data_IF_773014085110
#
_entry.id   IF_773014085110
#
_cell.length_a   1.000
_cell.length_b   1.000
_cell.length_c   1.000
_cell.angle_alpha   90.00
_cell.angle_beta   90.00
_cell.angle_gamma   90.00
#
_symmetry.space_group_name_H-M   'P 1'
#
loop_
_entity.id
_entity.type
_entity.pdbx_description
1 polymer ?
#
# COMPACT_ATOMS: atom_id res chain seq x y z
N UNK A 1 -11.10 -53.72 39.53
CA UNK A 1 -11.96 -52.45 39.88
C UNK A 1 -10.56 -51.21 39.84
N UNK A 2 -10.30 -50.98 41.23
CA UNK A 2 -9.75 -49.31 41.19
C UNK A 2 -8.70 -49.46 39.86
N UNK A 3 -7.22 -50.50 39.45
CA UNK A 3 -6.24 -50.13 38.58
C UNK A 3 -6.77 -50.28 37.54
N UNK A 4 -7.90 -50.60 36.99
CA UNK A 4 -8.71 -50.35 35.71
C UNK A 4 -9.15 -48.83 35.65
N UNK A 5 -9.34 -48.64 36.70
CA UNK A 5 -10.44 -46.93 36.52
C UNK A 5 -8.72 -45.57 36.56
N UNK A 6 -7.98 -46.61 37.43
CA UNK A 6 -6.18 -45.65 37.24
C UNK A 6 -6.31 -45.94 35.93
N UNK A 7 -5.76 -46.85 35.19
CA UNK A 7 -5.07 -46.62 34.02
C UNK A 7 -6.00 -45.87 32.97
N UNK A 8 -7.65 -45.71 32.86
CA UNK A 8 -8.52 -44.53 32.57
C UNK A 8 -8.38 -43.47 32.81
N UNK A 9 -8.08 -43.16 33.73
CA UNK A 9 -8.13 -41.48 33.88
C UNK A 9 -6.67 -41.25 33.73
N UNK A 10 -5.33 -42.04 33.49
CA UNK A 10 -4.43 -41.57 33.31
C UNK A 10 -4.22 -41.28 31.77
N UNK A 11 -5.06 -42.63 30.47
CA UNK A 11 -5.29 -42.12 29.65
C UNK A 11 -5.71 -41.16 29.03
N UNK A 12 -7.07 -40.97 29.70
CA UNK A 12 -7.75 -39.51 29.19
C UNK A 12 -7.12 -38.27 29.61
N UNK A 13 -5.96 -38.20 30.78
CA UNK A 13 -5.48 -36.83 30.89
C UNK A 13 -4.44 -36.86 30.31
N UNK A 14 -3.54 -37.74 29.85
CA UNK A 14 -2.56 -37.86 28.82
C UNK A 14 -2.67 -36.88 27.25
N UNK A 15 -4.01 -37.76 26.76
CA UNK A 15 -4.59 -37.96 26.20
C UNK A 15 -5.06 -36.69 25.61
N UNK A 16 -6.07 -36.07 26.44
CA UNK A 16 -6.70 -35.00 26.60
C UNK A 16 -5.73 -33.67 26.59
N UNK A 17 -4.30 -33.65 27.29
CA UNK A 17 -3.14 -32.56 27.84
C UNK A 17 -2.29 -32.41 26.24
N UNK A 18 -1.77 -33.53 25.48
CA UNK A 18 -1.93 -33.95 24.63
C UNK A 18 -2.16 -33.29 23.43
N UNK A 19 -3.70 -33.15 23.20
CA UNK A 19 -4.11 -33.31 22.06
C UNK A 19 -4.44 -31.55 22.19
N UNK A 20 -4.23 -31.21 23.47
CA UNK A 20 -4.37 -29.51 24.01
C UNK A 20 -3.61 -28.70 23.83
N UNK A 21 -1.95 -29.02 24.19
CA UNK A 21 -1.24 -28.89 23.88
C UNK A 21 -0.74 -28.59 22.39
N UNK A 22 -1.57 -29.60 21.59
CA UNK A 22 -1.10 -29.40 20.29
C UNK A 22 -2.07 -28.30 19.55
N UNK A 23 -3.24 -28.25 19.82
CA UNK A 23 -4.55 -27.58 19.49
C UNK A 23 -4.04 -26.13 19.95
N UNK A 24 -3.69 -25.94 20.85
CA UNK A 24 -3.57 -24.52 21.66
C UNK A 24 -2.39 -23.74 20.87
N UNK A 25 -0.99 -24.22 20.24
CA UNK A 25 -0.18 -24.04 19.57
C UNK A 25 -1.24 -23.20 18.19
N UNK A 26 -0.58 -21.81 17.99
CA UNK A 26 -0.20 -21.09 16.87
C UNK A 26 0.30 -22.01 15.89
N UNK A 27 -0.12 -21.94 14.56
CA UNK A 27 0.74 -22.61 13.72
C UNK A 27 2.07 -22.73 13.51
N UNK A 28 2.76 -21.23 13.58
CA UNK A 28 3.97 -20.76 13.73
C UNK A 28 4.90 -21.62 14.73
N UNK A 29 4.41 -21.99 15.69
CA UNK A 29 4.99 -22.39 16.92
C UNK A 29 5.41 -24.03 16.91
N UNK A 30 4.68 -24.48 16.34
CA UNK A 30 5.24 -25.99 16.02
C UNK A 30 6.21 -26.60 15.15
N UNK A 31 7.06 -27.08 16.16
CA UNK A 31 8.68 -27.28 15.20
C UNK A 31 8.38 -28.50 14.01
N UNK A 32 9.04 -27.22 13.04
CA UNK A 32 9.03 -28.03 11.80
C UNK A 32 7.98 -27.84 10.79
N UNK A 33 7.25 -26.81 11.43
CA UNK A 33 6.02 -26.05 10.79
C UNK A 33 6.24 -24.68 10.87
N UNK A 34 7.45 -24.01 11.40
CA UNK A 34 7.50 -22.72 10.73
C UNK A 34 7.83 -22.21 10.03
N UNK A 35 6.54 -21.17 9.45
CA UNK A 35 7.28 -20.69 8.21
C UNK A 35 8.43 -20.22 8.21
N UNK A 36 9.61 -20.28 7.28
CA UNK A 36 10.45 -19.07 7.24
C UNK A 36 9.61 -18.11 6.65
N UNK A 37 10.92 -16.54 7.58
CA UNK A 37 10.28 -15.15 6.96
C UNK A 37 10.15 -15.57 5.49
N UNK A 38 9.13 -14.90 5.03
CA UNK A 38 9.19 -14.73 3.77
C UNK A 38 9.32 -13.23 3.33
N UNK A 39 9.73 -12.51 4.00
CA UNK A 39 10.23 -11.02 3.43
C UNK A 39 9.54 -9.94 3.55
N UNK A 40 8.12 -9.89 4.31
CA UNK A 40 6.90 -9.12 4.41
C UNK A 40 7.25 -8.08 5.38
N UNK A 41 6.62 -7.67 5.54
CA UNK A 41 6.62 -6.60 6.30
C UNK A 41 5.37 -6.84 7.07
N UNK A 42 5.28 -6.54 8.83
CA UNK A 42 3.94 -6.43 9.29
C UNK A 42 3.19 -5.54 9.36
N UNK A 43 2.36 -5.41 9.13
CA UNK A 43 1.10 -4.37 8.91
C UNK A 43 0.32 -4.78 9.90
N UNK A 44 -0.25 -3.01 10.58
CA UNK A 44 -1.51 -3.64 11.68
C UNK A 44 -2.51 -4.33 10.47
N UNK A 45 -3.65 -4.79 11.33
CA UNK A 45 -4.81 -5.30 10.66
C UNK A 45 -5.34 -4.15 10.04
N UNK A 46 -5.57 -4.68 8.83
CA UNK A 46 -6.65 -3.19 8.40
C UNK A 46 -7.96 -2.98 8.43
N UNK A 47 -8.43 -1.69 8.09
CA UNK A 47 -10.00 -1.77 9.34
C UNK A 47 -10.59 -0.29 8.05
N UNK A 48 -11.74 -0.67 6.60
CA UNK A 48 -12.02 0.06 6.17
C UNK A 48 -12.66 1.14 7.20
N UNK A 49 -12.56 2.56 6.88
CA UNK A 49 -13.13 3.73 7.66
C UNK A 49 -14.41 3.61 7.80
N UNK A 50 -15.05 4.49 8.48
CA UNK A 50 -16.52 4.52 8.71
C UNK A 50 -16.66 5.53 7.96
N UNK A 51 -17.53 5.53 6.88
CA UNK A 51 -18.43 6.23 6.07
C UNK A 51 -18.86 7.36 7.30
N UNK A 52 -19.14 8.67 6.29
CA UNK A 52 -20.16 9.85 7.23
C UNK A 52 -21.76 9.23 6.63
N UNK A 53 -22.69 9.63 8.03
CA UNK A 53 -23.74 9.23 7.85
C UNK A 53 -24.51 9.27 6.52
N UNK A 54 -25.10 8.32 5.68
CA UNK A 54 -26.16 8.48 4.77
C UNK A 54 -24.83 8.60 3.53
N UNK A 55 -23.57 8.97 3.51
CA UNK A 55 -22.52 8.49 2.55
C UNK A 55 -22.41 7.06 1.91
N UNK A 56 -22.82 6.44 0.27
CA UNK A 56 -22.57 5.71 0.35
C UNK A 56 -21.09 5.26 -0.14
N UNK A 57 -20.68 3.81 -0.34
CA UNK A 57 -19.56 3.20 -0.82
C UNK A 57 -19.03 4.00 -2.12
N UNK A 58 -17.71 4.00 -2.70
CA UNK A 58 -17.15 4.65 -3.54
C UNK A 58 -17.98 3.97 -5.29
N UNK A 59 -18.38 2.48 -5.31
CA UNK A 59 -18.92 2.23 -6.33
C UNK A 59 -19.82 1.32 -5.52
N UNK A 60 -21.08 2.40 -4.83
CA UNK A 60 -22.19 1.64 -4.77
C UNK A 60 -23.52 2.75 -6.32
N UNK A 61 -24.14 1.86 -6.67
CA UNK A 61 -24.96 2.49 -8.05
C UNK A 61 -25.65 3.82 -7.61
N UNK A 62 -25.82 4.26 -6.46
CA UNK A 62 -25.71 5.69 -5.87
C UNK A 62 -24.75 7.09 -6.36
N UNK A 63 -23.23 6.49 -6.11
CA UNK A 63 -22.44 7.12 -6.09
C UNK A 63 -22.28 6.86 -7.64
N UNK A 64 -22.72 7.95 -8.57
CA UNK A 64 -21.85 8.38 -9.82
C UNK A 64 -20.62 8.58 -9.90
N UNK A 65 -20.48 9.47 -9.35
CA UNK A 65 -19.04 10.15 -8.90
C UNK A 65 -18.03 8.96 -8.34
N UNK A 66 -18.36 8.02 -8.12
CA UNK A 66 -17.58 6.69 -7.60
C UNK A 66 -16.58 7.65 -6.24
N UNK A 67 -17.00 8.52 -5.64
CA UNK A 67 -16.91 9.29 -4.66
C UNK A 67 -15.91 8.40 -3.39
N UNK A 68 -14.51 8.34 -2.92
CA UNK A 68 -14.69 8.03 -1.76
C UNK A 68 -14.76 9.57 -0.08
N UNK A 69 -16.10 8.76 0.85
CA UNK A 69 -16.55 9.72 1.09
C UNK A 69 -15.70 9.86 2.75
N UNK A 70 -14.91 8.33 2.76
CA UNK A 70 -14.36 8.10 4.06
C UNK A 70 -13.19 9.63 4.02
N UNK A 71 -12.44 9.27 5.28
CA UNK A 71 -11.57 10.81 5.41
C UNK A 71 -10.47 10.24 4.58
N UNK A 72 -9.76 10.50 3.65
CA UNK A 72 -8.54 10.31 2.84
C UNK A 72 -7.19 9.79 3.81
N UNK A 73 -7.19 10.57 4.45
CA UNK A 73 -5.72 9.94 5.25
C UNK A 73 -6.30 8.70 6.01
N UNK A 74 -7.34 8.14 6.31
CA UNK A 74 -7.84 7.34 6.73
C UNK A 74 -7.97 5.84 5.58
N UNK A 75 -7.80 6.02 4.37
CA UNK A 75 -7.65 5.54 3.18
C UNK A 75 -6.22 4.99 2.93
N UNK A 76 -5.03 5.56 3.91
CA UNK A 76 -3.73 5.22 3.92
C UNK A 76 -3.46 4.55 4.67
N UNK A 77 -2.57 3.63 4.28
CA UNK A 77 -1.46 2.34 4.80
C UNK A 77 -1.11 2.52 5.38
N UNK A 78 -1.82 1.92 6.80
CA UNK A 78 -0.54 2.21 8.30
C UNK A 78 1.22 1.79 8.06
N UNK A 79 2.09 2.54 8.70
CA UNK A 79 3.41 2.15 8.89
C UNK A 79 3.41 0.74 9.46
N UNK A 80 4.25 -0.01 8.81
CA UNK A 80 4.55 -1.54 9.41
C UNK A 80 5.28 -1.47 10.82
N UNK A 81 4.42 -2.51 11.59
CA UNK A 81 5.84 -2.58 12.95
C UNK A 81 6.92 -2.49 12.75
N UNK A 82 8.10 -1.75 13.65
CA UNK A 82 9.18 -1.76 14.01
C UNK A 82 9.37 -0.39 12.74
N UNK A 83 8.94 0.17 12.23
CA UNK A 83 9.14 0.98 10.96
C UNK A 83 9.48 2.55 12.16
N UNK A 84 10.13 3.66 11.45
CA UNK A 84 10.11 4.88 12.08
C UNK A 84 9.43 5.70 11.10
N UNK A 85 8.22 5.72 11.24
CA UNK A 85 7.40 7.38 10.56
C UNK A 85 8.42 8.25 9.85
N UNK A 86 7.59 8.69 8.71
CA UNK A 86 8.44 10.28 8.14
C UNK A 86 7.85 11.44 8.85
N UNK A 87 8.97 12.04 9.89
CA UNK A 87 8.01 13.12 10.52
C UNK A 87 7.53 14.25 9.35
N UNK A 88 8.22 14.23 8.03
CA UNK A 88 7.92 15.68 6.94
C UNK A 88 6.36 14.93 6.61
N UNK A 89 5.75 13.72 6.69
CA UNK A 89 4.75 13.60 6.35
C UNK A 89 3.80 13.50 7.50
N UNK A 90 4.07 13.53 8.94
CA UNK A 90 3.25 13.06 9.97
C UNK A 90 2.34 14.40 10.40
N UNK A 91 1.37 14.85 8.83
CA UNK A 91 0.24 15.58 9.24
C UNK A 91 -0.73 15.30 9.81
N UNK A 92 -1.98 15.77 10.84
CA UNK A 92 -2.83 15.62 10.91
C UNK A 92 -3.67 14.90 10.27
N UNK A 93 -4.03 13.73 10.15
CA UNK A 93 -4.93 12.78 9.49
C UNK A 93 -4.13 12.66 8.07
N UNK A 94 -3.22 12.51 8.23
CA UNK A 94 -1.99 12.55 6.66
C UNK A 94 -2.27 13.45 6.16
N UNK A 95 -2.79 14.91 5.63
CA UNK A 95 -3.43 15.77 4.95
C UNK A 95 -1.98 16.23 5.02
N UNK A 96 -1.43 16.78 3.36
CA UNK A 96 -0.56 17.30 2.85
C UNK A 96 -0.99 18.52 2.07
N UNK A 97 0.12 18.56 0.93
CA UNK A 97 -0.24 20.17 0.35
C UNK A 97 0.25 19.33 -1.46
N UNK A 98 -0.14 20.20 -1.92
CA UNK A 98 -0.04 19.41 -3.59
C UNK A 98 1.76 19.67 -3.90
N UNK A 99 2.44 20.97 -3.25
CA UNK A 99 3.48 21.20 -3.34
C UNK A 99 4.60 20.27 -2.77
N UNK A 100 4.03 19.45 -1.91
CA UNK A 100 4.85 18.22 -0.95
C UNK A 100 4.65 17.30 -2.08
N UNK A 101 3.37 16.73 -2.48
CA UNK A 101 2.86 15.77 -3.55
C UNK A 101 4.37 16.31 -5.10
N UNK A 102 4.42 17.24 -5.40
CA UNK A 102 5.14 17.72 -6.25
C UNK A 102 6.91 17.66 -6.36
N UNK A 103 7.07 17.26 -5.16
CA UNK A 103 8.64 17.01 -4.46
C UNK A 103 8.92 15.35 -4.63
N UNK A 104 7.93 14.67 -4.78
CA UNK A 104 8.01 13.39 -5.16
C UNK A 104 8.38 13.40 -6.51
N UNK A 105 8.35 14.59 -7.82
CA UNK A 105 9.13 14.06 -9.25
C UNK A 105 10.31 15.12 -8.99
N UNK A 106 10.78 14.91 -10.17
CA UNK A 106 11.75 16.37 -10.18
C UNK A 106 11.64 17.00 -10.91
N UNK A 107 12.35 18.05 -10.36
CA UNK A 107 12.35 19.26 -10.50
C UNK A 107 11.69 20.27 -12.06
N UNK A 108 12.22 20.07 -12.94
CA UNK A 108 12.34 20.30 -14.38
C UNK A 108 10.15 19.72 -14.58
N UNK A 109 9.71 18.77 -13.67
CA UNK A 109 8.61 17.95 -13.98
C UNK A 109 7.59 18.69 -13.30
N UNK A 110 7.85 19.15 -12.35
CA UNK A 110 7.17 19.63 -11.08
C UNK A 110 5.79 21.04 -11.69
N UNK A 111 6.58 21.77 -12.50
CA UNK A 111 6.10 23.00 -13.42
C UNK A 111 4.50 22.58 -14.04
N UNK A 112 4.84 21.90 -15.07
CA UNK A 112 4.04 21.36 -15.48
C UNK A 112 2.91 20.53 -15.01
N UNK A 113 3.31 19.72 -14.06
CA UNK A 113 2.48 18.95 -13.21
C UNK A 113 1.57 20.14 -12.14
N UNK A 114 2.22 20.53 -11.50
CA UNK A 114 1.75 21.94 -11.09
C UNK A 114 0.09 22.48 -11.30
N UNK A 115 0.34 22.59 -12.72
CA UNK A 115 -0.54 23.02 -13.95
C UNK A 115 -1.86 22.44 -13.75
N UNK A 116 -1.68 21.07 -14.47
CA UNK A 116 -2.29 19.73 -14.67
C UNK A 116 -3.08 19.49 -13.07
N UNK A 117 -2.43 19.74 -12.16
CA UNK A 117 -3.30 18.99 -10.89
C UNK A 117 -4.10 20.37 -10.72
N UNK A 118 -4.03 21.71 -10.74
CA UNK A 118 -4.77 22.67 -10.27
C UNK A 118 -5.81 22.88 -11.32
N UNK A 119 -5.52 22.86 -12.81
CA UNK A 119 -6.53 22.70 -13.97
C UNK A 119 -7.84 21.44 -13.41
N UNK A 120 -6.80 20.32 -12.89
CA UNK A 120 -8.21 19.07 -12.38
C UNK A 120 -8.41 19.37 -10.95
N UNK A 121 -8.29 20.30 -10.53
CA UNK A 121 -9.02 21.20 -9.13
C UNK A 121 -8.89 20.15 -8.46
N UNK A 122 -7.75 19.08 -7.83
CA UNK A 122 -7.42 18.24 -6.48
C UNK A 122 -8.05 19.01 -5.37
N UNK A 123 -8.61 18.02 -5.26
CA UNK A 123 -9.13 18.52 -3.72
C UNK A 123 -8.76 18.18 -2.45
N UNK A 124 -8.15 17.32 -2.52
CA UNK A 124 -7.35 17.16 -1.12
C UNK A 124 -5.93 15.78 -1.59
N UNK A 125 -5.01 16.40 -0.58
CA UNK A 125 -3.91 15.12 -0.95
C UNK A 125 -3.81 15.34 0.49
N UNK A 126 -3.63 13.20 0.56
CA UNK A 126 -2.80 13.13 1.81
C UNK A 126 -1.88 11.91 1.64
N UNK A 127 -1.09 11.91 2.32
CA UNK A 127 0.57 11.39 2.47
C UNK A 127 0.44 10.23 4.33
N UNK A 128 1.69 9.50 3.87
CA UNK A 128 2.13 8.27 4.82
C UNK A 128 3.28 8.28 4.42
N UNK A 129 4.79 8.30 5.30
CA UNK A 129 5.62 7.32 4.63
C UNK A 129 6.32 7.11 6.21
N UNK A 130 7.50 6.17 6.08
CA UNK A 130 8.32 5.70 6.96
C UNK A 130 9.43 4.85 6.68
N UNK A 131 10.41 4.75 7.45
CA UNK A 131 11.82 4.06 7.20
C UNK A 131 11.44 2.63 8.11
N UNK A 132 12.09 1.79 7.10
CA UNK A 132 12.31 0.29 8.13
C UNK A 132 13.89 0.49 8.52
N UNK A 133 13.89 -0.51 9.30
CA UNK A 133 15.74 -0.75 9.99
C UNK A 133 16.13 -1.10 8.99
N UNK A 134 15.84 -1.67 7.75
CA UNK A 134 16.67 -2.34 6.20
C UNK A 134 17.51 -1.00 5.68
N UNK A 135 16.71 0.31 6.07
CA UNK A 135 17.05 1.49 5.25
C UNK A 135 15.96 2.20 3.84
N UNK A 136 15.12 0.83 3.71
CA UNK A 136 13.82 1.29 2.82
C UNK A 136 13.34 2.44 3.27
N UNK A 137 13.02 3.29 2.71
CA UNK A 137 12.04 4.21 2.47
C UNK A 137 11.41 4.29 1.91
N UNK A 138 9.87 4.21 2.58
CA UNK A 138 8.72 4.19 1.31
C UNK A 138 7.57 5.40 1.78
N UNK A 139 7.03 5.91 0.91
CA UNK A 139 5.94 6.64 1.29
C UNK A 139 4.75 6.55 0.16
N UNK A 140 3.29 7.15 0.79
CA UNK A 140 2.25 7.24 0.19
C UNK A 140 1.78 7.79 -0.02
N UNK A 141 1.01 8.59 -1.29
CA UNK A 141 0.06 10.18 -1.66
C UNK A 141 -1.02 9.25 -2.00
N UNK A 142 -2.01 9.97 -1.53
CA UNK A 142 -3.38 9.88 -2.35
C UNK A 142 -3.64 11.33 -2.75
N UNK A 143 -4.59 11.39 -4.06
CA UNK A 143 -5.02 12.65 -4.51
C UNK A 143 -6.37 12.39 -4.72
N UNK A 144 -7.08 13.37 -4.27
CA UNK A 144 -8.91 13.36 -4.16
C UNK A 144 -9.10 14.16 -5.04
N UNK A 145 -9.67 13.78 -6.13
CA UNK A 145 -10.30 14.73 -7.78
C UNK A 145 -12.10 14.42 -6.87
N UNK A 146 -12.58 15.29 -8.10
CA UNK A 146 -13.74 16.03 -7.58
C UNK A 146 -14.93 14.16 -8.49
N UNK A 147 -14.32 13.63 -9.02
CA UNK A 147 -14.80 12.26 -9.45
C UNK A 147 -14.18 11.09 -10.25
N UNK A 148 -14.73 9.77 -10.37
CA UNK A 148 -13.45 9.21 -11.05
C UNK A 148 -13.64 9.81 -12.70
N UNK A 149 -13.97 10.02 -13.23
CA UNK A 149 -13.95 10.86 -14.61
C UNK A 149 -12.84 11.52 -14.38
N UNK A 150 -12.50 12.98 -13.43
CA UNK A 150 -11.46 13.37 -13.51
C UNK A 150 -9.95 13.50 -13.15
N UNK A 151 -10.20 12.24 -12.15
CA UNK A 151 -9.55 11.44 -11.50
C UNK A 151 -8.54 10.27 -12.86
N UNK A 152 -9.29 9.55 -14.17
CA UNK A 152 -9.09 9.04 -14.77
C UNK A 152 -8.18 9.67 -15.72
N UNK A 153 -9.17 11.22 -16.32
CA UNK A 153 -8.09 11.74 -17.41
C UNK A 153 -7.13 12.68 -16.95
N UNK A 154 -6.67 12.68 -15.75
CA UNK A 154 -5.69 13.34 -15.24
C UNK A 154 -4.85 12.17 -15.13
N UNK A 155 -5.19 10.89 -15.11
CA UNK A 155 -3.75 10.02 -14.90
C UNK A 155 -4.05 9.32 -16.36
N UNK A 156 -4.52 9.24 -16.81
CA UNK A 156 -4.37 8.81 -18.55
C UNK A 156 -3.24 10.01 -19.01
N UNK A 157 -3.72 11.01 -19.13
CA UNK A 157 -2.96 12.28 -19.68
C UNK A 157 -1.62 12.76 -19.10
N UNK A 158 -1.85 12.75 -18.06
CA UNK A 158 -0.35 13.27 -17.01
C UNK A 158 0.82 12.50 -16.63
N UNK A 159 -0.04 11.10 -15.91
CA UNK A 159 0.85 9.93 -15.10
C UNK A 159 1.05 9.05 -16.56
N UNK A 160 0.33 7.78 -16.62
CA UNK A 160 0.58 7.39 -17.42
C UNK A 160 0.43 7.17 -19.74
N UNK A 161 0.36 8.33 -19.96
CA UNK A 161 0.91 8.89 -20.90
C UNK A 161 2.22 8.18 -21.41
N UNK A 162 2.64 7.52 -22.66
CA UNK A 162 3.84 7.61 -23.19
C UNK A 162 5.45 7.74 -23.27
N UNK A 163 6.34 7.18 -22.93
CA UNK A 163 7.51 6.60 -23.42
C UNK A 163 8.35 8.53 -22.92
N UNK A 164 7.59 9.42 -23.27
CA UNK A 164 8.20 10.71 -23.46
C UNK A 164 7.54 12.08 -22.55
N UNK A 165 6.50 11.31 -21.33
CA UNK A 165 5.34 11.82 -20.77
C UNK A 165 5.17 10.84 -19.62
N UNK A 166 6.23 10.08 -19.17
CA UNK A 166 6.24 9.21 -18.11
C UNK A 166 6.93 10.11 -17.07
N UNK A 167 6.28 10.52 -15.92
CA UNK A 167 6.62 11.34 -14.50
C UNK A 167 7.54 10.54 -13.97
N UNK A 168 8.70 11.02 -13.71
CA UNK A 168 9.77 10.41 -13.09
C UNK A 168 9.99 10.91 -11.75
N UNK A 169 9.49 9.44 -10.76
CA UNK A 169 9.62 10.24 -9.16
C UNK A 169 11.13 10.05 -9.21
N UNK A 170 11.17 11.17 -7.83
CA UNK A 170 12.71 11.51 -7.58
C UNK A 170 13.52 10.06 -7.63
N UNK A 171 15.13 10.12 -7.72
CA UNK A 171 16.00 9.32 -7.81
C UNK A 171 15.91 7.63 -8.72
N UNK A 172 14.90 7.89 -9.88
CA UNK A 172 14.83 7.67 -10.79
C UNK A 172 15.64 7.85 -12.05
N UNK A 173 16.85 6.88 -11.98
CA UNK A 173 17.84 7.85 -13.32
C UNK A 173 17.36 7.40 -14.93
N UNK A 174 17.02 6.39 -14.67
CA UNK A 174 16.46 5.40 -16.15
C UNK A 174 14.61 5.50 -15.89
N UNK A 175 14.17 5.07 -16.91
CA UNK A 175 12.93 5.27 -17.27
C UNK A 175 12.26 3.72 -16.95
N UNK A 176 11.21 4.07 -15.57
CA UNK A 176 10.92 2.36 -15.31
C UNK A 176 10.52 1.50 -16.25
N UNK A 177 10.51 0.52 -15.75
CA UNK A 177 9.82 -0.75 -16.69
C UNK A 177 8.61 -1.17 -16.14
N UNK A 178 7.65 -1.95 -16.74
CA UNK A 178 6.69 -2.30 -15.87
C UNK A 178 7.28 -3.63 -14.83
N UNK A 179 6.94 -3.91 -13.43
CA UNK A 179 7.42 -5.04 -13.01
C UNK A 179 7.02 -6.23 -13.11
N UNK A 180 7.08 -7.02 -13.84
CA UNK A 180 7.25 -8.57 -14.81
C UNK A 180 6.54 -9.56 -13.10
N UNK A 181 7.24 -9.25 -12.19
CA UNK A 181 7.33 -10.20 -11.25
C UNK A 181 6.16 -9.89 -10.21
N UNK A 182 5.37 -8.54 -10.60
CA UNK A 182 3.86 -8.36 -9.75
C UNK A 182 2.96 -9.42 -10.20
N UNK A 183 2.34 -10.00 -9.20
CA UNK A 183 0.90 -10.83 -9.39
C UNK A 183 -0.30 -10.17 -9.91
N UNK A 184 -0.53 -10.30 -11.26
CA UNK A 184 -1.77 -9.69 -11.68
C UNK A 184 -2.75 -10.08 -10.93
N UNK A 185 -3.00 -11.23 -10.13
CA UNK A 185 -4.10 -11.96 -9.81
C UNK A 185 -5.35 -11.40 -8.57
N UNK A 186 -4.34 -10.77 -7.96
CA UNK A 186 -4.96 -10.30 -7.05
C UNK A 186 -5.66 -9.11 -6.88
N UNK A 187 -7.13 -9.05 -7.49
CA UNK A 187 -7.52 -8.37 -8.67
C UNK A 187 -8.18 -7.63 -7.26
N UNK A 188 -8.88 -6.23 -7.20
CA UNK A 188 -9.41 -5.50 -6.42
C UNK A 188 -10.36 -4.78 -7.01
N UNK A 189 -12.16 -4.75 -7.14
CA UNK A 189 -12.98 -4.71 -7.68
C UNK A 189 -13.04 -3.18 -7.81
N UNK A 190 -13.03 -2.44 -8.79
CA UNK A 190 -13.31 -0.92 -8.85
C UNK A 190 -11.46 -0.24 -8.81
N UNK A 191 -10.27 -1.21 -8.71
CA UNK A 191 -9.32 -0.68 -8.81
C UNK A 191 -8.27 -0.75 -10.32
N UNK A 192 -7.48 -0.18 -10.49
CA UNK A 192 -6.56 -0.57 -11.59
C UNK A 192 -5.18 -0.02 -10.88
N UNK A 193 -3.65 -0.76 -11.57
CA UNK A 193 -2.55 -0.55 -10.81
C UNK A 193 -1.83 -0.96 -11.91
N UNK A 194 -0.96 0.29 -11.77
CA UNK A 194 0.30 0.56 -12.60
C UNK A 194 2.15 0.17 -11.81
N UNK A 195 2.26 -0.73 -12.21
CA UNK A 195 3.48 -1.18 -11.02
C UNK A 195 5.33 -1.33 -11.73
N UNK A 196 5.93 -0.63 -11.26
CA UNK A 196 7.32 -0.50 -12.09
C UNK A 196 8.39 -0.89 -11.13
N UNK A 197 9.58 -0.95 -11.65
CA UNK A 197 10.62 -1.40 -11.08
C UNK A 197 12.04 -0.23 -12.05
N UNK A 198 12.38 0.32 -11.53
CA UNK A 198 13.42 0.73 -12.03
C UNK A 198 14.72 0.25 -12.99
N UNK A 199 14.61 0.00 -13.91
CA UNK A 199 15.52 -0.60 -15.07
C UNK A 199 16.92 -0.32 -15.13
N UNK A 200 17.79 -0.95 -15.16
CA UNK A 200 19.37 -1.09 -14.90
C UNK A 200 20.16 -0.33 -16.54
N UNK A 201 20.73 0.04 -16.34
CA UNK A 201 21.12 0.38 -15.31
C UNK A 201 21.07 1.61 -14.60
N UNK A 202 21.50 1.79 -13.62
CA UNK A 202 20.85 2.57 -12.42
C UNK A 202 21.45 3.08 -11.23
N UNK A 203 21.43 3.98 -10.95
CA UNK A 203 22.69 4.80 -9.75
C UNK A 203 22.59 4.18 -8.29
N UNK A 204 23.26 4.62 -7.21
CA UNK A 204 23.44 4.02 -5.68
C UNK A 204 22.12 3.70 -5.21
N UNK A 205 20.92 4.27 -5.74
CA UNK A 205 19.62 3.92 -5.33
C UNK A 205 18.91 3.27 -6.10
N UNK A 206 17.93 2.85 -5.49
CA UNK A 206 17.00 2.04 -6.10
C UNK A 206 15.48 2.27 -5.61
N UNK A 207 14.61 2.90 -6.79
CA UNK A 207 13.14 2.87 -6.80
C UNK A 207 12.67 2.01 -7.16
N UNK A 208 11.50 1.70 -6.57
CA UNK A 208 10.26 0.94 -6.76
C UNK A 208 9.00 1.51 -6.74
N UNK A 209 8.33 1.89 -7.66
CA UNK A 209 7.29 2.77 -7.54
C UNK A 209 5.41 2.25 -8.13
N UNK A 210 5.00 2.27 -7.71
CA UNK A 210 3.23 2.60 -8.67
C UNK A 210 2.23 3.40 -8.35
N UNK A 211 1.35 3.25 -8.97
CA UNK A 211 0.07 4.11 -9.25
C UNK A 211 -1.02 3.20 -9.29
N UNK A 212 -2.01 3.62 -8.30
CA UNK A 212 -3.94 2.92 -8.29
C UNK A 212 -4.75 4.13 -8.68
N UNK A 213 -5.31 3.79 -9.49
CA UNK A 213 -6.83 4.34 -10.29
C UNK A 213 -7.98 3.57 -9.08
N UNK A 214 -8.29 4.70 -8.47
CA UNK A 214 -9.74 4.29 -7.52
C UNK A 214 -10.63 5.22 -7.54
N UNK A 215 -12.11 4.90 -8.34
CA UNK A 215 -12.98 6.09 -8.08
C UNK A 215 -12.61 8.03 -8.73
N UNK A 216 -12.76 8.48 -7.59
CA UNK A 216 -12.15 10.05 -7.66
C UNK A 216 -10.61 9.97 -6.91
N UNK A 217 -9.94 9.17 -6.69
CA UNK A 217 -8.65 8.68 -6.28
C UNK A 217 -7.31 8.44 -7.08
N UNK A 218 -6.83 8.82 -7.07
CA UNK A 218 -5.10 8.42 -7.60
C UNK A 218 -4.13 8.45 -6.51
N UNK A 219 -3.37 7.26 -6.52
CA UNK A 219 -2.50 6.87 -5.09
C UNK A 219 -0.86 6.86 -6.21
N UNK A 220 -0.31 7.49 -5.51
CA UNK A 220 1.10 7.15 -6.10
C UNK A 220 1.97 6.26 -4.49
N UNK A 221 2.94 5.17 -4.55
CA UNK A 221 3.70 4.37 -3.96
C UNK A 221 4.92 4.26 -4.60
N UNK A 222 5.83 4.87 -3.02
CA UNK A 222 7.32 4.92 -3.57
C UNK A 222 7.91 4.50 -2.72
N UNK A 223 9.14 3.25 -3.16
CA UNK A 223 9.39 2.72 -2.18
C UNK A 223 11.13 2.61 -2.57
N UNK A 224 12.01 3.42 -1.92
CA UNK A 224 13.53 3.51 -1.95
C UNK A 224 14.75 3.48 -1.15
N UNK A 225 15.66 2.42 -1.52
CA UNK A 225 16.65 2.32 -0.62
C UNK A 225 17.81 2.64 -1.77
N UNK A 226 19.37 2.77 -0.56
CA UNK A 226 20.41 2.23 -1.08
C UNK A 226 20.43 1.36 -1.52
N UNK A 227 21.13 0.16 -2.31
CA UNK A 227 21.06 -0.45 -3.11
C UNK A 227 19.77 -1.17 -3.43
N UNK A 228 19.12 -2.11 -2.84
CA UNK A 228 18.06 -2.87 -3.63
C UNK A 228 16.90 -2.58 -2.56
N UNK A 229 16.03 -2.28 -3.17
CA UNK A 229 14.37 -2.28 -2.70
C UNK A 229 13.90 -3.78 -2.67
N UNK A 230 13.79 -4.32 -1.46
CA UNK A 230 12.80 -5.68 -1.63
C UNK A 230 11.54 -5.62 -2.34
N UNK A 231 11.64 -6.56 -3.01
CA UNK A 231 10.45 -7.08 -4.07
C UNK A 231 9.31 -6.81 -3.42
N UNK A 232 8.88 -8.01 -2.67
CA UNK A 232 7.99 -8.76 -1.73
C UNK A 232 7.73 -7.82 -0.51
N UNK A 233 8.01 -6.86 -0.33
CA UNK A 233 7.44 -5.69 0.53
C UNK A 233 6.90 -4.84 0.08
N UNK A 234 7.67 -4.35 -1.07
CA UNK A 234 6.84 -3.49 -2.35
C UNK A 234 5.73 -3.66 -2.58
N UNK A 235 5.12 -5.06 -3.19
CA UNK A 235 4.12 -5.96 -4.04
C UNK A 235 3.48 -5.96 -2.23
N UNK A 236 3.47 -5.93 -1.55
CA UNK A 236 2.82 -5.87 -0.01
C UNK A 236 1.90 -4.89 -0.30
N UNK A 237 2.66 -4.11 -0.35
CA UNK A 237 2.81 -2.12 -0.16
C UNK A 237 1.80 -2.36 -0.73
N UNK A 238 1.93 -2.06 -2.28
CA UNK A 238 0.95 -2.06 -3.41
C UNK A 238 -0.32 -2.77 -3.13
N UNK A 239 -0.13 -4.03 -2.83
CA UNK A 239 -1.64 -4.93 -2.63
C UNK A 239 -2.54 -3.94 -1.20
N UNK A 240 -1.71 -3.96 -0.56
CA UNK A 240 -2.23 -3.66 1.11
C UNK A 240 -3.35 -2.31 0.88
N UNK A 241 -2.40 -1.34 0.11
CA UNK A 241 -2.79 0.00 -0.24
C UNK A 241 -4.44 0.12 -1.03
N UNK A 242 -4.26 -0.81 -1.99
CA UNK A 242 -4.85 -1.27 -3.13
C UNK A 242 -6.29 -1.65 -2.12
N UNK A 243 -6.15 -2.49 -1.67
CA UNK A 243 -7.83 -3.27 -0.67
C UNK A 243 -8.25 -1.81 0.24
N UNK A 244 -7.50 -0.81 0.63
CA UNK A 244 -8.03 0.26 1.05
C UNK A 244 -8.55 1.49 0.50
N UNK A 245 -8.58 1.18 -0.85
CA UNK A 245 -9.41 1.94 -1.88
C UNK A 245 -10.41 1.03 -2.80
N UNK A 246 -10.52 0.01 -2.36
CA UNK A 246 -11.23 -1.03 -3.06
C UNK A 246 -12.30 -1.68 -2.10
#
# INVERSE_FOLDING_TARGET
>A
MLRWTAATVVLAAVGTGTAYGIVSQERTDVPGLSTLDDGRWEYPKLTKPALPAGAPLPYAPENVGEIHYADLGALLLPAPAGSRPDRTLQAEKGRTTVDRYLREYEEDEREALREHLTESRVRQVAARGWTMPDGTSARVFLLRFHTSAVAGDFFVDNVASGPDLSLRPVGVEEMSSVDDGYDRRAEVTGTERYVYDEAAPRGPVHVRHAYITAGDTVALVVLSRKGEVPQVPFHQTVVLQNQLLG
#
